data_IF_459446778137
#
_entry.id   IF_459446778137
#
_cell.length_a   1.000
_cell.length_b   1.000
_cell.length_c   1.000
_cell.angle_alpha   90.00
_cell.angle_beta   90.00
_cell.angle_gamma   90.00
#
_symmetry.space_group_name_H-M   'P 1'
#
loop_
_entity.id
_entity.type
_entity.pdbx_description
1 polymer ?
#
# COMPACT_ATOMS: atom_id res chain seq x y z
N UNK A 1 32.86 -27.15 -51.48
CA UNK A 1 32.81 -25.55 -52.09
C UNK A 1 31.16 -25.17 -51.44
N UNK A 2 31.35 -24.51 -50.27
CA UNK A 2 30.15 -23.65 -49.96
C UNK A 2 28.72 -23.42 -49.78
N UNK A 3 28.86 -24.04 -48.63
CA UNK A 3 27.12 -24.21 -48.17
C UNK A 3 26.14 -23.16 -48.25
N UNK A 4 25.70 -22.41 -48.90
CA UNK A 4 25.46 -20.80 -48.70
C UNK A 4 24.05 -21.02 -47.57
N UNK A 5 24.25 -20.59 -46.49
CA UNK A 5 23.44 -20.22 -45.07
C UNK A 5 22.73 -18.82 -45.27
N UNK A 6 21.45 -18.91 -45.70
CA UNK A 6 20.74 -18.28 -46.00
C UNK A 6 20.35 -18.21 -44.50
N UNK A 7 21.07 -16.63 -44.24
CA UNK A 7 20.09 -15.88 -43.32
C UNK A 7 18.88 -15.30 -42.90
N UNK A 8 18.02 -16.32 -42.57
CA UNK A 8 16.47 -15.26 -42.50
C UNK A 8 16.37 -14.28 -41.61
N UNK A 9 16.26 -13.62 -42.28
CA UNK A 9 15.82 -11.91 -41.95
C UNK A 9 14.28 -12.23 -41.01
N UNK A 10 14.63 -12.43 -39.68
CA UNK A 10 13.28 -12.33 -38.72
C UNK A 10 12.56 -11.12 -39.06
N UNK A 11 11.51 -11.20 -39.23
CA UNK A 11 10.52 -9.94 -39.47
C UNK A 11 10.39 -9.05 -38.67
N UNK A 12 11.38 -7.82 -38.39
CA UNK A 12 10.85 -6.92 -37.36
C UNK A 12 9.74 -6.89 -36.94
N UNK A 13 8.87 -6.89 -35.65
CA UNK A 13 7.51 -6.86 -35.13
C UNK A 13 7.64 -4.76 -35.56
N UNK A 14 6.25 -5.36 -35.70
CA UNK A 14 4.83 -4.02 -36.37
C UNK A 14 5.30 -2.92 -35.54
N UNK A 15 5.33 -1.76 -35.84
CA UNK A 15 5.09 -0.45 -34.48
C UNK A 15 3.68 -1.01 -33.97
N UNK A 16 3.11 -1.49 -34.30
CA UNK A 16 1.51 -2.29 -33.70
C UNK A 16 2.04 -2.93 -32.66
N UNK A 17 2.69 -3.99 -32.48
CA UNK A 17 2.82 -5.68 -31.74
C UNK A 17 3.90 -4.73 -30.54
N UNK A 18 5.22 -3.17 -30.93
CA UNK A 18 5.50 -2.58 -30.05
C UNK A 18 4.43 -1.57 -29.25
N UNK A 19 3.50 -1.17 -29.96
CA UNK A 19 2.82 -0.83 -29.21
C UNK A 19 1.57 -0.87 -27.74
N UNK A 20 1.57 -2.44 -28.26
CA UNK A 20 0.60 -3.52 -26.90
C UNK A 20 1.58 -3.68 -26.32
N UNK A 21 3.28 -2.93 -25.81
CA UNK A 21 3.69 -3.06 -24.62
C UNK A 21 3.15 -1.77 -23.73
N UNK A 22 1.93 -1.13 -23.91
CA UNK A 22 0.86 -0.63 -22.94
C UNK A 22 0.32 -1.65 -22.07
N UNK A 23 0.43 -1.97 -20.95
CA UNK A 23 0.60 -1.31 -19.83
C UNK A 23 1.92 -2.12 -18.84
N UNK A 24 3.02 -1.20 -18.41
CA UNK A 24 4.00 -1.33 -17.14
C UNK A 24 3.04 -1.88 -15.79
N UNK A 25 1.71 -1.40 -16.20
CA UNK A 25 1.16 -1.28 -14.83
C UNK A 25 -0.76 -1.96 -14.72
N UNK A 26 -0.85 -2.82 -13.87
CA UNK A 26 -2.37 -3.46 -13.86
C UNK A 26 -3.50 -2.67 -13.49
N UNK A 27 -4.31 -2.88 -14.14
CA UNK A 27 -5.75 -2.60 -14.50
C UNK A 27 -6.38 -1.52 -12.90
N UNK A 28 -5.99 -2.32 -11.90
CA UNK A 28 -5.94 -1.92 -10.65
C UNK A 28 -5.12 -1.10 -10.21
N UNK A 29 -3.83 -1.07 -10.17
CA UNK A 29 -3.11 0.34 -10.13
C UNK A 29 -3.78 1.21 -11.04
N UNK A 30 -3.88 1.05 -11.80
CA UNK A 30 -4.13 2.41 -12.46
C UNK A 30 -5.38 2.90 -12.14
N UNK A 31 -6.45 2.11 -11.61
CA UNK A 31 -7.81 2.59 -11.10
C UNK A 31 -7.31 3.48 -9.65
N UNK A 32 -6.80 2.69 -9.11
CA UNK A 32 -6.28 3.48 -7.48
C UNK A 32 -5.27 4.48 -8.10
N UNK A 33 -4.93 4.40 -9.16
CA UNK A 33 -3.71 5.81 -9.30
C UNK A 33 -5.03 7.21 -10.08
N UNK A 34 -5.76 7.22 -10.94
CA UNK A 34 -6.95 8.18 -11.47
C UNK A 34 -7.57 8.33 -10.49
N UNK A 35 -8.10 7.30 -9.82
CA UNK A 35 -9.81 7.35 -8.56
C UNK A 35 -8.99 7.40 -7.27
N UNK A 36 -8.05 7.49 -6.72
CA UNK A 36 -7.65 7.21 -5.28
C UNK A 36 -8.71 7.08 -3.78
N UNK A 37 -8.82 6.52 -3.82
CA UNK A 37 -10.31 6.66 -2.06
C UNK A 37 -9.05 7.13 -1.48
N UNK A 38 -10.28 7.67 -0.52
CA UNK A 38 -9.53 7.70 1.03
C UNK A 38 -8.72 8.97 1.32
N UNK A 39 -8.61 9.66 0.24
CA UNK A 39 -7.55 10.89 0.00
C UNK A 39 -7.92 12.23 0.90
N UNK A 40 -7.14 12.90 1.72
CA UNK A 40 -7.78 14.06 2.75
C UNK A 40 -6.53 13.99 3.79
N UNK A 41 -7.45 14.63 5.10
CA UNK A 41 -6.70 15.02 6.16
C UNK A 41 -7.76 14.56 7.46
N UNK A 42 -7.50 13.67 8.30
CA UNK A 42 -8.01 13.98 9.62
C UNK A 42 -7.63 14.76 10.64
N UNK A 43 -8.07 15.26 11.38
CA UNK A 43 -7.63 16.43 12.13
C UNK A 43 -6.97 15.85 13.44
N UNK A 44 -5.43 15.82 13.70
CA UNK A 44 -4.08 15.10 14.20
C UNK A 44 -4.43 15.50 15.71
N UNK A 45 -5.45 16.67 16.41
CA UNK A 45 -5.85 16.59 17.78
C UNK A 45 -6.66 15.62 18.10
N UNK A 46 -7.76 15.38 17.38
CA UNK A 46 -8.60 14.10 18.08
C UNK A 46 -7.32 12.82 18.91
N UNK A 47 -8.03 12.63 19.73
CA UNK A 47 -7.11 11.71 20.95
C UNK A 47 -7.69 10.29 20.00
N UNK A 48 -8.79 10.17 19.27
CA UNK A 48 -8.67 9.24 18.32
C UNK A 48 -8.22 8.50 16.80
N UNK A 49 -7.63 9.56 16.58
CA UNK A 49 -6.83 9.56 15.24
C UNK A 49 -5.31 9.20 15.64
N UNK A 50 -5.19 8.14 14.90
CA UNK A 50 -3.27 7.65 14.60
C UNK A 50 -2.98 8.37 13.15
N UNK A 51 -1.37 9.09 13.23
CA UNK A 51 -0.94 9.58 12.13
C UNK A 51 0.23 8.90 12.15
N UNK A 52 0.39 8.08 10.97
CA UNK A 52 1.82 7.79 10.63
C UNK A 52 2.74 8.67 9.23
N UNK A 53 3.69 8.81 9.37
CA UNK A 53 4.41 9.66 8.30
C UNK A 53 5.55 8.33 8.26
N UNK A 54 5.92 7.76 6.46
CA UNK A 54 6.90 7.28 6.28
C UNK A 54 7.48 7.56 4.74
N UNK A 55 8.63 7.35 4.55
CA UNK A 55 9.44 7.68 2.99
C UNK A 55 10.18 9.08 3.66
N UNK A 56 11.12 9.16 2.23
CA UNK A 56 12.12 10.08 2.67
C UNK A 56 11.88 11.45 1.38
N UNK A 57 12.06 12.64 1.48
CA UNK A 57 12.31 13.58 -0.01
C UNK A 57 12.98 12.74 -0.67
N UNK A 58 14.18 12.33 -0.19
CA UNK A 58 15.29 11.63 -0.95
C UNK A 58 15.14 10.39 -1.78
N UNK A 59 14.65 9.73 -1.71
CA UNK A 59 13.84 8.66 -2.06
C UNK A 59 12.73 9.07 -3.28
N UNK A 60 12.59 10.01 -2.84
CA UNK A 60 11.03 10.54 -3.94
C UNK A 60 9.69 10.09 -3.50
N UNK A 61 9.59 9.31 -3.10
CA UNK A 61 8.48 8.42 -2.01
C UNK A 61 8.40 9.06 -0.78
N UNK A 62 7.19 9.29 -0.47
CA UNK A 62 6.73 10.11 1.58
C UNK A 62 5.17 9.85 1.23
N UNK A 63 4.38 8.85 2.34
CA UNK A 63 3.01 8.40 2.59
C UNK A 63 3.26 8.64 3.71
N UNK A 64 2.23 9.85 4.15
CA UNK A 64 1.18 9.86 5.17
C UNK A 64 -0.53 9.41 5.52
N UNK A 65 -0.67 8.77 6.64
CA UNK A 65 -1.53 7.45 6.43
C UNK A 65 -2.28 8.21 8.01
N UNK A 66 -3.56 8.22 8.65
CA UNK A 66 -4.24 8.75 9.57
C UNK A 66 -5.38 7.94 9.50
N UNK A 67 -5.35 7.12 10.88
CA UNK A 67 -6.55 5.87 11.33
C UNK A 67 -7.34 6.84 12.36
N UNK A 68 -8.88 6.98 12.06
CA UNK A 68 -9.74 6.93 13.08
C UNK A 68 -10.12 5.55 14.10
N UNK A 69 -10.07 5.38 15.07
CA UNK A 69 -10.29 4.13 15.99
C UNK A 69 -11.16 4.44 16.67
N UNK A 70 -12.32 3.67 16.41
CA UNK A 70 -13.28 3.79 17.72
C UNK A 70 -12.71 3.18 19.39
N UNK A 71 -12.58 3.83 20.18
CA UNK A 71 -12.17 3.36 21.52
C UNK A 71 -12.64 2.14 21.96
N UNK A 72 -13.90 1.29 21.99
CA UNK A 72 -15.03 0.55 23.03
C UNK A 72 -14.68 -0.77 22.02
N UNK A 73 -14.47 -0.67 20.87
CA UNK A 73 -14.43 -1.56 19.66
C UNK A 73 -13.33 -2.28 18.92
N UNK A 74 -12.25 -0.94 19.33
CA UNK A 74 -11.04 -0.80 18.29
C UNK A 74 -11.07 -1.20 16.96
N UNK A 75 -12.03 -0.85 16.71
CA UNK A 75 -12.38 -1.03 14.91
C UNK A 75 -12.12 0.35 14.00
N UNK A 76 -11.71 0.54 12.97
CA UNK A 76 -11.15 1.19 12.05
C UNK A 76 -12.14 2.52 11.73
N UNK A 77 -12.49 3.03 11.73
CA UNK A 77 -14.21 3.72 11.20
C UNK A 77 -13.43 4.47 9.90
N UNK A 78 -12.73 5.27 10.00
CA UNK A 78 -12.30 6.18 8.60
C UNK A 78 -10.30 6.18 8.50
N UNK A 79 -10.02 6.51 7.38
CA UNK A 79 -8.71 6.13 6.84
C UNK A 79 -9.01 7.22 6.21
N UNK A 80 -7.45 8.31 5.99
CA UNK A 80 -7.26 9.17 5.34
C UNK A 80 -6.08 9.04 4.76
N UNK A 81 -5.30 9.64 3.82
CA UNK A 81 -3.99 9.20 3.42
C UNK A 81 -3.24 10.77 2.49
N UNK A 82 -2.38 11.00 2.54
CA UNK A 82 -1.55 12.08 1.18
C UNK A 82 -0.42 10.95 0.99
N UNK A 83 0.02 10.98 -0.18
CA UNK A 83 1.00 10.33 -0.83
C UNK A 83 1.41 10.94 -1.79
N UNK A 84 2.97 11.19 -1.80
CA UNK A 84 3.49 12.38 -2.59
C UNK A 84 4.53 10.57 -3.17
N UNK A 85 4.73 10.62 -5.05
CA UNK A 85 5.57 10.03 -5.61
C UNK A 85 5.11 9.22 -6.58
N UNK A 86 5.58 7.88 -6.57
CA UNK A 86 5.28 7.48 -7.91
C UNK A 86 3.75 6.83 -8.42
N UNK A 87 3.57 6.35 -8.95
CA UNK A 87 2.00 6.19 -9.73
C UNK A 87 1.62 4.94 -8.73
N UNK A 88 2.54 3.96 -8.49
CA UNK A 88 2.76 3.26 -7.62
C UNK A 88 2.22 2.60 -6.27
N UNK A 89 2.89 4.01 -6.00
CA UNK A 89 3.09 4.10 -4.33
C UNK A 89 1.41 4.91 -3.76
N UNK A 90 1.01 6.05 -5.01
CA UNK A 90 0.02 6.10 -4.39
C UNK A 90 -0.89 5.31 -4.47
N UNK A 91 -1.20 4.36 -5.59
CA UNK A 91 -1.95 3.32 -5.88
C UNK A 91 -2.15 2.40 -4.46
N UNK A 92 -1.16 1.67 -4.11
CA UNK A 92 -0.76 0.83 -2.87
C UNK A 92 -1.27 1.78 -1.49
N UNK A 93 -0.90 2.99 -1.18
CA UNK A 93 -1.63 3.33 -0.55
C UNK A 93 -3.25 3.75 -0.48
N UNK A 94 -3.50 3.95 -1.82
CA UNK A 94 -5.13 4.03 -1.62
C UNK A 94 -5.40 2.49 -1.47
N UNK A 95 -5.42 1.67 -1.92
CA UNK A 95 -5.60 -0.06 -1.67
C UNK A 95 -5.51 0.14 -0.19
N UNK A 96 -4.39 0.21 0.35
CA UNK A 96 -4.29 0.10 1.77
C UNK A 96 -5.00 0.54 2.87
N UNK A 97 -5.35 2.13 2.60
CA UNK A 97 -6.34 2.60 3.41
C UNK A 97 -7.53 1.86 2.97
N UNK A 98 -8.04 1.50 1.55
CA UNK A 98 -9.86 0.72 1.69
C UNK A 98 -9.67 -0.67 2.40
N UNK A 99 -8.68 -1.83 2.08
CA UNK A 99 -7.83 -2.51 3.03
C UNK A 99 -8.19 -2.97 4.19
N UNK A 100 -7.93 -1.81 5.02
CA UNK A 100 -8.08 -1.35 6.85
C UNK A 100 -9.37 -0.69 7.25
N UNK A 101 -10.16 -0.01 6.45
CA UNK A 101 -11.10 0.72 6.56
C UNK A 101 -12.39 -0.35 7.06
N UNK A 102 -12.87 -0.25 8.44
CA UNK A 102 -13.72 -1.29 8.98
C UNK A 102 -13.10 -2.63 9.69
N UNK A 103 -11.86 -2.42 9.50
CA UNK A 103 -11.31 -3.55 10.15
C UNK A 103 -10.57 -3.16 11.81
N UNK A 104 -10.57 -4.26 12.47
CA UNK A 104 -9.94 -4.56 13.61
C UNK A 104 -8.37 -3.49 13.62
N UNK A 105 -8.13 -3.42 15.04
CA UNK A 105 -6.39 -2.46 14.73
C UNK A 105 -5.37 -3.66 14.96
N UNK A 106 -6.27 -4.54 15.30
CA UNK A 106 -5.23 -5.85 14.79
C UNK A 106 -5.15 -6.45 13.78
N UNK A 107 -5.88 -6.52 13.23
CA UNK A 107 -6.18 -7.00 11.64
C UNK A 107 -5.71 -5.86 10.58
N UNK A 108 -5.24 -4.59 11.10
CA UNK A 108 -4.87 -3.85 10.33
C UNK A 108 -2.90 -3.64 10.44
N UNK A 109 -2.82 -4.47 11.52
CA UNK A 109 -1.31 -4.54 11.90
C UNK A 109 -0.50 -5.43 11.12
N UNK A 110 -1.78 -6.43 10.80
CA UNK A 110 -1.35 -8.11 9.97
C UNK A 110 -1.49 -7.62 8.39
N UNK A 111 -1.98 -6.43 7.96
CA UNK A 111 -1.75 -6.73 6.51
C UNK A 111 -0.09 -6.42 5.90
N UNK A 112 0.41 -7.84 5.31
CA UNK A 112 1.40 -7.83 4.78
C UNK A 112 1.81 -6.65 3.46
N UNK A 113 2.75 -6.93 2.70
CA UNK A 113 3.14 -5.92 1.79
C UNK A 113 2.61 -6.53 0.94
N UNK A 114 3.28 -8.46 1.29
CA UNK A 114 2.68 -9.24 0.13
C UNK A 114 1.83 -9.44 -0.10
N UNK A 115 0.08 -9.38 0.32
CA UNK A 115 -1.17 -9.05 0.22
C UNK A 115 -1.25 -7.71 -0.31
N UNK A 116 -0.76 -6.55 -0.34
CA UNK A 116 -0.89 -5.29 -0.99
C UNK A 116 0.20 -5.56 -2.82
N UNK A 117 1.17 -6.18 -3.14
CA UNK A 117 1.98 -6.37 -3.80
C UNK A 117 1.13 -7.14 -4.84
N UNK A 118 0.42 -8.62 -4.47
CA UNK A 118 -0.44 -9.57 -4.87
C UNK A 118 -1.94 -8.88 -5.36
N UNK A 119 -2.43 -7.81 -4.89
CA UNK A 119 -3.56 -7.87 -4.79
C UNK A 119 -3.43 -6.62 -5.86
N UNK A 120 -2.68 -5.69 -6.02
CA UNK A 120 -2.17 -4.97 -7.18
C UNK A 120 -0.96 -5.69 -8.13
N UNK A 121 -0.84 -6.53 -8.06
CA UNK A 121 -0.28 -7.16 -9.49
C UNK A 121 1.26 -6.64 -9.47
N UNK A 122 1.83 -5.96 -8.51
CA UNK A 122 3.07 -4.70 -8.57
C UNK A 122 4.30 -5.77 -8.95
N UNK A 123 5.06 -5.57 -10.21
CA UNK A 123 6.26 -6.01 -10.36
C UNK A 123 7.26 -6.25 -9.69
N UNK A 124 8.14 -7.18 -9.24
CA UNK A 124 9.32 -7.19 -8.38
C UNK A 124 9.87 -5.78 -8.28
N UNK A 125 10.05 -4.52 -8.93
CA UNK A 125 11.22 -3.90 -9.05
C UNK A 125 9.98 -2.31 -8.00
N UNK A 126 8.94 -2.73 -8.17
CA UNK A 126 7.85 -2.06 -7.16
C UNK A 126 7.32 -2.17 -5.96
N UNK A 127 8.20 -3.51 -5.59
CA UNK A 127 7.76 -3.86 -4.14
C UNK A 127 8.21 -2.72 -3.33
N UNK A 128 9.18 -1.75 -3.37
CA UNK A 128 9.12 -1.22 -1.87
C UNK A 128 8.04 -0.33 -1.82
N UNK A 129 7.15 0.11 -3.14
CA UNK A 129 6.14 0.80 -2.97
C UNK A 129 4.60 -0.07 -1.35
N UNK A 130 4.71 -1.06 -1.65
CA UNK A 130 3.87 -1.87 -0.86
C UNK A 130 4.66 -1.96 0.34
N UNK A 131 5.96 -1.67 0.64
CA UNK A 131 6.46 -1.99 1.80
C UNK A 131 6.47 -0.48 2.78
N UNK A 132 6.60 0.37 2.02
CA UNK A 132 5.95 1.94 2.67
C UNK A 132 4.47 1.59 3.17
N UNK A 133 3.59 2.08 2.08
CA UNK A 133 2.30 1.68 2.29
C UNK A 133 1.87 0.74 4.12
N UNK A 134 2.58 -0.50 4.37
CA UNK A 134 2.60 -1.32 5.32
C UNK A 134 3.21 -0.35 6.19
N UNK A 135 4.68 -0.03 6.37
CA UNK A 135 5.22 0.80 7.38
C UNK A 135 4.27 1.78 7.93
N UNK A 136 3.84 2.68 6.94
CA UNK A 136 3.06 4.07 7.33
C UNK A 136 1.57 3.42 8.17
N UNK A 137 1.08 2.49 8.15
CA UNK A 137 -0.10 1.85 8.42
C UNK A 137 0.17 1.40 10.00
N UNK A 138 0.89 0.60 10.00
CA UNK A 138 1.56 0.41 11.04
C UNK A 138 2.06 1.13 12.29
N UNK A 139 3.20 2.60 11.53
CA UNK A 139 2.99 3.88 11.61
C UNK A 139 2.02 4.42 12.22
N UNK A 140 1.16 4.75 11.78
CA UNK A 140 -0.11 5.20 12.07
C UNK A 140 -1.04 4.65 13.39
N UNK A 141 -1.04 3.39 13.24
CA UNK A 141 -2.00 2.37 14.33
C UNK A 141 -0.86 2.19 15.42
N UNK A 142 0.28 2.65 15.33
CA UNK A 142 1.72 2.71 16.33
C UNK A 142 1.72 3.74 17.50
N UNK A 143 1.17 4.98 16.45
CA UNK A 143 0.54 6.16 17.01
C UNK A 143 -0.39 6.35 17.59
N UNK A 144 -1.28 5.77 17.39
CA UNK A 144 -2.83 6.08 18.11
C UNK A 144 -2.77 4.84 19.41
N UNK A 145 -1.72 3.96 19.46
CA UNK A 145 -1.94 2.92 20.64
C UNK A 145 -0.78 3.68 21.74
N UNK A 146 0.32 4.45 21.22
CA UNK A 146 0.99 5.45 21.87
C UNK A 146 -0.01 6.18 22.41
N UNK A 147 -0.81 6.96 21.87
CA UNK A 147 -1.65 8.08 22.80
C UNK A 147 -2.97 7.21 23.95
N UNK A 148 -2.84 5.67 23.45
CA UNK A 148 -3.44 5.06 24.32
C UNK A 148 -3.27 3.73 24.69
N UNK A 149 -2.49 4.05 25.86
CA UNK A 149 -1.48 2.92 26.69
C UNK A 149 -2.20 1.49 27.16
N UNK A 150 -3.35 1.72 27.51
CA UNK A 150 -4.48 1.14 28.11
C UNK A 150 -4.63 -0.45 26.97
N UNK A 151 -4.63 0.36 25.91
CA UNK A 151 -5.51 -0.22 24.30
C UNK A 151 -4.30 -1.12 24.13
N UNK A 152 -3.13 -0.86 23.93
CA UNK A 152 -2.18 -1.02 23.31
C UNK A 152 -1.72 -2.93 24.12
N UNK A 153 -2.01 -2.86 25.35
CA UNK A 153 -1.85 -4.05 26.00
C UNK A 153 -2.89 -5.31 25.51
N UNK A 154 -4.18 -4.69 25.03
CA UNK A 154 -5.08 -5.61 24.55
C UNK A 154 -4.74 -5.73 23.39
N UNK A 155 -4.41 -5.40 22.60
CA UNK A 155 -3.93 -5.29 20.70
C UNK A 155 -2.83 -6.60 21.11
N UNK A 156 -1.67 -6.14 21.93
CA UNK A 156 -0.56 -7.44 22.05
C UNK A 156 -0.87 -8.69 22.03
N UNK A 157 -1.93 -9.02 23.31
CA UNK A 157 -2.23 -10.03 23.95
C UNK A 157 -3.26 -10.72 22.12
N UNK A 158 -4.11 -10.01 21.64
CA UNK A 158 -5.03 -10.45 20.45
C UNK A 158 -3.91 -10.94 19.38
N UNK A 159 -3.12 -10.27 19.34
CA UNK A 159 -1.17 -10.43 18.42
C UNK A 159 -1.07 -11.91 18.46
N UNK A 160 -0.98 -12.31 20.19
CA UNK A 160 -0.30 -13.47 20.30
C UNK A 160 -1.14 -14.43 19.89
N UNK A 161 -2.48 -14.40 20.53
CA UNK A 161 -3.55 -15.22 20.02
C UNK A 161 -3.53 -15.79 18.55
N UNK A 162 -3.35 -14.55 17.88
CA UNK A 162 -3.42 -14.90 16.63
C UNK A 162 -2.32 -15.80 15.51
N UNK A 163 -1.04 -15.56 16.69
CA UNK A 163 0.02 -16.48 15.74
C UNK A 163 0.15 -17.58 16.11
N UNK A 164 -0.51 -18.67 17.26
CA UNK A 164 -0.91 -19.52 17.35
C UNK A 164 -1.94 -20.37 16.44
N UNK A 165 -2.70 -19.91 15.46
CA UNK A 165 -3.47 -20.39 14.48
C UNK A 165 -2.91 -20.83 13.20
#
# INVERSE_FOLDING_TARGET
MRAFFRVGVTAMPSAAQLCAMRTLYSDKVQDHYKNPRNVGKLDKNDPNVGTGLRGAPECGDMTQMQVKVNPDTLVIEDVKFKAFGCGSAIAASSYASQAIRGKSVADALKLTNKEIAQELSLPPVKLHCSMLAEETIHAAVENYLSKNPTLKSKVLKRKEEAKEE
#
